data_IF_405668557493
#
_entry.id   IF_405668557493
#
_cell.length_a   1.000
_cell.length_b   1.000
_cell.length_c   1.000
_cell.angle_alpha   90.00
_cell.angle_beta   90.00
_cell.angle_gamma   90.00
#
_symmetry.space_group_name_H-M   'P 1'
#
loop_
_entity.id
_entity.type
_entity.pdbx_description
1 polymer ?
#
# COMPACT_ATOMS: atom_id res chain seq x y z
N UNK A 1 -31.74 -20.28 -35.09
CA UNK A 1 -32.28 -21.16 -33.41
C UNK A 1 -31.56 -19.09 -33.26
N UNK A 2 -31.86 -18.46 -32.15
CA UNK A 2 -31.70 -17.48 -31.44
C UNK A 2 -30.63 -18.24 -30.39
N UNK A 3 -29.57 -17.13 -30.58
CA UNK A 3 -28.53 -17.59 -29.33
C UNK A 3 -29.06 -17.45 -27.66
N UNK A 4 -29.08 -18.63 -26.96
CA UNK A 4 -29.41 -18.49 -25.19
C UNK A 4 -28.24 -17.37 -24.78
N UNK A 5 -28.54 -16.46 -24.37
CA UNK A 5 -27.71 -15.30 -23.03
C UNK A 5 -27.92 -16.30 -21.99
N UNK A 6 -27.03 -17.32 -21.48
CA UNK A 6 -26.29 -17.11 -19.81
C UNK A 6 -26.58 -15.86 -19.05
N UNK A 7 -27.62 -15.51 -18.84
CA UNK A 7 -27.60 -14.55 -17.73
C UNK A 7 -27.30 -15.27 -16.53
N UNK A 8 -26.43 -15.54 -16.09
CA UNK A 8 -25.56 -15.87 -15.02
C UNK A 8 -25.77 -13.94 -13.82
N UNK A 9 -26.29 -14.55 -13.26
CA UNK A 9 -26.10 -13.20 -12.30
C UNK A 9 -24.77 -12.80 -12.04
N UNK A 10 -23.88 -11.31 -12.32
CA UNK A 10 -22.79 -10.87 -11.95
C UNK A 10 -22.62 -11.54 -10.24
N UNK A 11 -21.57 -12.56 -9.67
CA UNK A 11 -21.30 -12.44 -8.17
C UNK A 11 -20.23 -11.72 -8.23
N UNK A 12 -20.26 -10.55 -7.30
CA UNK A 12 -18.88 -9.45 -7.19
C UNK A 12 -18.28 -10.87 -6.44
N UNK A 13 -16.71 -10.85 -7.22
CA UNK A 13 -15.57 -11.62 -6.63
C UNK A 13 -15.63 -11.03 -4.86
N UNK A 14 -15.43 -11.66 -3.58
CA UNK A 14 -15.15 -10.84 -2.65
C UNK A 14 -14.00 -9.89 -2.65
N UNK A 15 -14.11 -8.98 -2.99
CA UNK A 15 -13.30 -7.89 -2.60
C UNK A 15 -13.08 -7.59 -0.86
N UNK A 16 -11.82 -7.93 -0.82
CA UNK A 16 -11.32 -7.45 0.68
C UNK A 16 -12.82 -6.49 1.72
N UNK A 17 -13.00 -6.75 2.52
CA UNK A 17 -14.14 -5.47 3.12
C UNK A 17 -13.09 -4.58 3.80
N UNK A 18 -13.55 -3.37 3.39
CA UNK A 18 -13.22 -2.19 3.43
C UNK A 18 -12.81 -1.64 5.00
N UNK A 19 -13.67 -2.44 6.13
CA UNK A 19 -13.06 -2.86 7.16
C UNK A 19 -11.98 -3.18 7.85
N UNK A 20 -11.53 -4.16 7.26
CA UNK A 20 -10.13 -5.27 7.12
C UNK A 20 -9.01 -4.37 6.95
N UNK A 21 -9.05 -3.36 5.38
CA UNK A 21 -8.18 -2.74 4.69
C UNK A 21 -7.91 -1.57 6.04
N UNK A 22 -9.05 -0.67 6.28
CA UNK A 22 -8.58 0.24 7.26
C UNK A 22 -8.23 0.02 8.51
N UNK A 23 -8.39 -1.56 9.17
CA UNK A 23 -7.38 -1.98 10.26
C UNK A 23 -6.33 -2.12 9.98
N UNK A 24 -5.93 -2.89 8.73
CA UNK A 24 -4.51 -3.04 8.42
C UNK A 24 -3.64 -1.70 8.27
N UNK A 25 -3.86 -0.84 7.96
CA UNK A 25 -3.77 0.74 8.13
C UNK A 25 -3.41 1.40 9.18
N UNK A 26 -4.99 1.55 10.05
CA UNK A 26 -4.66 1.79 11.18
C UNK A 26 -3.18 0.83 12.48
N UNK A 27 -3.02 -0.62 12.19
CA UNK A 27 -2.14 -1.17 12.79
C UNK A 27 -0.63 -0.38 12.39
N UNK A 28 -0.51 -0.66 10.61
CA UNK A 28 0.98 0.25 10.03
C UNK A 28 1.07 1.26 10.28
N UNK A 29 0.05 2.23 10.95
CA UNK A 29 0.11 3.57 11.54
C UNK A 29 0.27 4.35 12.74
N UNK A 30 -0.28 3.25 13.88
CA UNK A 30 0.10 2.95 14.66
C UNK A 30 1.40 2.54 15.15
N UNK A 31 2.13 1.49 14.53
CA UNK A 31 2.95 0.84 14.41
C UNK A 31 4.39 2.06 14.24
N UNK A 32 4.18 2.90 13.07
CA UNK A 32 4.97 3.73 12.22
C UNK A 32 5.23 4.90 13.10
N UNK A 33 4.25 5.10 13.70
CA UNK A 33 4.08 6.33 14.82
C UNK A 33 4.98 5.95 16.17
N UNK A 34 4.75 4.61 16.71
CA UNK A 34 5.33 3.96 18.10
C UNK A 34 7.17 3.96 17.48
N UNK A 35 7.49 4.16 16.53
CA UNK A 35 8.64 3.37 15.97
C UNK A 35 8.88 5.41 15.70
N UNK A 36 8.82 6.10 15.52
CA UNK A 36 8.85 7.42 15.20
C UNK A 36 9.20 8.07 16.81
N UNK A 37 8.84 7.49 17.63
CA UNK A 37 9.14 7.77 19.53
C UNK A 37 10.12 7.20 19.88
N UNK A 38 10.77 6.18 19.10
CA UNK A 38 11.57 5.84 19.63
C UNK A 38 13.21 5.40 18.67
N UNK A 39 13.66 6.38 18.37
CA UNK A 39 14.80 6.89 17.11
C UNK A 39 15.91 6.18 17.26
N UNK A 40 16.87 5.86 18.77
CA UNK A 40 17.57 5.23 19.37
C UNK A 40 17.46 3.72 18.55
N UNK A 41 16.36 2.94 18.28
CA UNK A 41 15.98 1.69 17.89
C UNK A 41 16.14 1.57 16.35
N UNK A 42 15.66 2.58 15.70
CA UNK A 42 15.33 2.65 14.28
C UNK A 42 16.06 3.19 12.97
N UNK A 43 16.93 4.66 13.79
CA UNK A 43 17.07 5.46 12.89
C UNK A 43 17.71 4.95 11.95
N UNK A 44 18.93 3.92 12.34
CA UNK A 44 19.69 2.75 11.20
C UNK A 44 19.32 2.17 10.47
N UNK A 45 18.99 1.97 10.84
CA UNK A 45 17.67 0.34 10.33
C UNK A 45 17.46 0.54 8.87
N UNK A 46 18.22 -0.64 8.27
CA UNK A 46 17.30 -0.83 6.68
C UNK A 46 16.11 -0.48 6.65
N UNK A 47 15.47 -1.05 5.20
CA UNK A 47 14.15 -1.09 4.87
C UNK A 47 13.72 -2.21 5.08
N UNK A 48 14.58 -3.53 5.15
CA UNK A 48 14.02 -4.86 5.28
C UNK A 48 14.12 -4.84 6.94
N UNK A 49 14.62 -4.48 7.94
CA UNK A 49 14.63 -4.39 9.19
C UNK A 49 13.10 -3.59 9.79
N UNK A 50 12.73 -2.59 9.40
CA UNK A 50 11.80 -1.85 9.32
C UNK A 50 10.54 -2.55 9.16
N UNK A 51 10.36 -3.14 8.05
CA UNK A 51 9.37 -3.98 7.20
C UNK A 51 9.23 -5.24 8.46
N UNK A 52 10.50 -5.87 8.71
CA UNK A 52 9.95 -6.89 9.80
C UNK A 52 9.64 -6.84 10.79
N UNK A 53 9.56 -5.61 10.96
CA UNK A 53 8.90 -5.06 12.45
C UNK A 53 7.31 -4.89 12.19
N UNK A 54 6.78 -4.15 10.96
CA UNK A 54 5.46 -4.38 10.74
C UNK A 54 5.05 -5.86 10.53
N UNK A 55 5.72 -6.58 9.74
CA UNK A 55 5.52 -7.91 9.89
C UNK A 55 5.19 -8.35 11.03
N UNK A 56 5.98 -8.82 12.49
CA UNK A 56 5.73 -8.81 13.84
C UNK A 56 4.86 -8.68 14.27
N UNK A 57 4.25 -7.03 14.25
CA UNK A 57 2.76 -6.53 14.49
C UNK A 57 1.91 -7.05 13.80
N UNK A 58 2.16 -7.08 12.64
CA UNK A 58 0.93 -7.93 11.47
C UNK A 58 0.00 -9.13 12.29
N UNK A 59 1.70 -9.67 12.32
CA UNK A 59 1.55 -11.57 12.35
C UNK A 59 -0.09 -12.15 13.07
N UNK A 60 0.23 -11.28 14.61
CA UNK A 60 -0.88 -11.77 15.35
C UNK A 60 -2.00 -11.81 15.11
N UNK A 61 -2.44 -10.46 14.33
CA UNK A 61 -3.67 -10.26 13.98
C UNK A 61 -4.22 -10.86 13.03
N UNK A 62 -3.51 -11.69 11.61
CA UNK A 62 -3.97 -11.69 10.53
C UNK A 62 -3.57 -13.49 10.09
N UNK A 63 -3.98 -14.01 9.64
CA UNK A 63 -3.95 -15.86 10.12
C UNK A 63 -2.48 -15.78 8.75
N UNK A 64 -2.16 -15.12 7.45
CA UNK A 64 -0.95 -15.13 6.96
C UNK A 64 -0.26 -13.87 6.15
N UNK A 65 0.50 -13.49 6.88
CA UNK A 65 1.50 -12.43 6.79
C UNK A 65 2.37 -12.44 6.44
N UNK A 66 3.32 -12.28 5.44
CA UNK A 66 4.54 -13.34 4.44
C UNK A 66 5.44 -11.68 4.43
N UNK A 67 6.71 -11.79 4.50
CA UNK A 67 7.42 -11.04 3.64
C UNK A 67 8.12 -11.18 2.41
N UNK A 68 9.15 -10.38 1.47
CA UNK A 68 9.62 -10.70 0.77
C UNK A 68 8.90 -11.87 -0.37
N UNK A 69 7.81 -12.15 -0.87
CA UNK A 69 7.06 -12.68 -1.40
C UNK A 69 6.65 -12.41 -3.16
N UNK A 70 6.59 -13.36 -3.33
CA UNK A 70 6.20 -12.81 -4.86
C UNK A 70 4.77 -13.07 -5.31
N UNK A 71 4.08 -11.77 -5.67
CA UNK A 71 2.89 -11.46 -5.81
C UNK A 71 2.98 -11.51 -8.07
N UNK A 72 2.45 -11.97 -8.65
CA UNK A 72 2.31 -11.83 -10.04
C UNK A 72 3.93 -11.77 -10.35
N UNK A 73 4.46 -10.61 -11.41
CA UNK A 73 5.61 -10.78 -11.97
C UNK A 73 6.62 -10.19 -10.83
N UNK A 74 6.41 -9.50 -9.71
CA UNK A 74 7.48 -9.61 -8.56
C UNK A 74 7.47 -9.52 -7.38
N UNK A 75 8.03 -8.81 -6.85
CA UNK A 75 8.53 -9.56 -4.98
C UNK A 75 7.70 -8.17 -4.20
N UNK A 76 7.20 -8.39 -3.23
CA UNK A 76 6.16 -7.39 -2.49
C UNK A 76 7.15 -7.24 -1.13
N UNK A 77 7.20 -6.33 -0.46
CA UNK A 77 7.81 -6.05 0.82
C UNK A 77 6.82 -7.27 1.56
N UNK A 78 5.38 -6.65 2.29
CA UNK A 78 4.24 -7.37 2.91
C UNK A 78 3.11 -7.61 1.86
N UNK A 79 2.74 -9.32 2.37
CA UNK A 79 1.56 -9.58 1.71
C UNK A 79 0.60 -10.16 2.80
N UNK A 80 -0.48 -10.14 2.91
CA UNK A 80 -1.17 -10.28 3.90
C UNK A 80 -2.22 -10.99 2.73
N UNK A 81 -2.45 -12.39 3.66
CA UNK A 81 -3.82 -13.63 2.72
C UNK A 81 -4.91 -13.65 3.98
N UNK A 82 -5.85 -14.00 3.91
CA UNK A 82 -6.70 -14.52 4.44
C UNK A 82 -7.70 -15.83 3.10
N UNK A 83 -7.97 -16.52 3.62
CA UNK A 83 -8.36 -17.73 2.88
C UNK A 83 -7.88 -17.64 1.57
N UNK A 84 -6.70 -18.22 1.89
CA UNK A 84 -6.00 -18.08 0.32
C UNK A 84 -6.10 -16.84 -0.89
N UNK A 85 -6.68 -15.85 -0.32
CA UNK A 85 -6.38 -14.83 -1.16
C UNK A 85 -6.07 -13.63 -0.69
N UNK A 86 -5.31 -13.07 -1.90
CA UNK A 86 -4.37 -11.57 -1.40
C UNK A 86 -5.09 -10.65 -1.00
N UNK A 87 -5.08 -10.02 0.64
CA UNK A 87 -6.20 -9.37 1.06
C UNK A 87 -5.14 -7.77 0.73
N UNK A 88 -3.58 -7.60 1.01
CA UNK A 88 -3.38 -6.76 0.92
C UNK A 88 -1.38 -6.62 0.52
N UNK A 89 -1.43 -5.54 -0.12
CA UNK A 89 -0.09 -5.59 -0.61
C UNK A 89 0.49 -4.84 -0.34
N UNK A 90 1.82 -4.50 0.47
CA UNK A 90 2.32 -3.13 0.13
C UNK A 90 4.19 -2.77 0.58
N UNK A 91 4.48 -2.01 -0.66
CA UNK A 91 5.98 -1.26 0.06
C UNK A 91 6.51 -0.63 0.78
N UNK A 92 7.36 -1.07 1.17
CA UNK A 92 8.53 -0.32 2.20
C UNK A 92 9.36 0.18 1.72
N UNK A 93 9.32 1.93 2.08
CA UNK A 93 10.67 2.12 1.17
C UNK A 93 11.30 3.84 2.21
N UNK A 94 12.88 3.80 1.72
CA UNK A 94 12.86 5.46 2.45
C UNK A 94 12.39 6.44 1.46
N UNK A 95 11.90 7.68 1.91
CA UNK A 95 11.60 8.81 0.87
C UNK A 95 13.11 8.83 -0.27
N UNK A 96 13.12 9.16 -1.30
CA UNK A 96 13.97 9.65 -2.24
C UNK A 96 13.73 10.75 -2.89
N UNK A 97 12.44 11.46 -2.88
CA UNK A 97 11.87 12.20 -4.06
C UNK A 97 10.61 12.00 -4.90
N UNK A 98 10.13 13.08 -5.38
CA UNK A 98 8.95 12.17 -5.89
C UNK A 98 9.06 11.51 -7.11
N UNK A 99 9.78 11.35 -7.92
CA UNK A 99 10.64 10.29 -9.27
C UNK A 99 10.88 8.89 -8.65
N UNK A 100 10.86 9.01 -7.77
CA UNK A 100 11.31 7.92 -6.63
C UNK A 100 9.87 7.02 -6.49
N UNK A 101 9.09 7.84 -6.22
CA UNK A 101 7.71 8.03 -5.60
C UNK A 101 6.89 7.39 -6.67
N UNK A 102 6.82 8.14 -7.80
CA UNK A 102 6.50 7.56 -9.34
C UNK A 102 6.49 6.49 -9.16
N UNK A 103 8.17 5.86 -9.66
CA UNK A 103 8.71 4.91 -9.90
C UNK A 103 7.83 3.19 -8.70
N UNK A 104 7.76 4.23 -7.25
CA UNK A 104 7.12 3.06 -6.03
C UNK A 104 5.20 2.70 -6.85
N UNK A 105 5.09 3.38 -7.24
CA UNK A 105 3.34 3.60 -7.82
C UNK A 105 3.61 2.37 -9.16
N UNK A 106 4.50 2.94 -9.50
CA UNK A 106 4.24 1.91 -11.04
C UNK A 106 4.38 0.15 -10.48
N UNK A 107 5.72 0.16 -9.70
CA UNK A 107 6.14 -0.99 -8.71
C UNK A 107 5.07 -1.98 -8.34
N UNK A 108 4.48 -1.37 -7.56
CA UNK A 108 3.43 -1.82 -6.73
C UNK A 108 2.46 -1.95 -7.69
N UNK A 109 1.65 -0.96 -8.62
CA UNK A 109 0.60 -1.47 -9.34
C UNK A 109 1.14 -2.57 -10.64
N UNK A 110 2.33 -2.70 -10.96
CA UNK A 110 2.72 -3.98 -11.63
C UNK A 110 2.51 -5.43 -10.77
N UNK A 111 2.73 -5.33 -9.63
CA UNK A 111 2.14 -6.87 -8.85
C UNK A 111 0.70 -6.95 -8.40
N UNK A 112 0.13 -6.18 -8.69
CA UNK A 112 -1.40 -6.41 -7.99
C UNK A 112 -2.09 -7.40 -9.42
N UNK A 113 -2.63 -8.07 -8.98
CA UNK A 113 -3.87 -9.27 -10.22
C UNK A 113 -5.21 -8.13 -9.97
N UNK A 114 -6.05 -8.74 -10.56
CA UNK A 114 -7.20 -8.08 -11.35
C UNK A 114 -8.09 -8.34 -9.83
N UNK A 115 -7.66 -9.17 -8.88
CA UNK A 115 -8.52 -9.39 -7.77
C UNK A 115 -7.78 -8.22 -6.64
N UNK A 116 -7.08 -8.22 -6.87
CA UNK A 116 -6.03 -7.13 -5.82
C UNK A 116 -6.79 -6.00 -5.95
N UNK A 117 -7.48 -4.85 -5.00
CA UNK A 117 -7.95 -4.07 -4.88
C UNK A 117 -7.10 -2.40 -3.82
N UNK A 118 -6.49 -3.42 -3.08
CA UNK A 118 -5.99 -2.53 -1.75
C UNK A 118 -4.61 -2.61 -1.68
N UNK A 119 -3.77 -1.60 -1.45
CA UNK A 119 -2.50 -1.68 -1.40
C UNK A 119 -1.70 -0.40 -0.78
N UNK A 120 -0.82 -0.65 0.19
CA UNK A 120 -0.56 0.67 0.57
C UNK A 120 1.42 0.58 0.63
N UNK A 121 2.13 2.07 0.89
CA UNK A 121 3.29 2.29 0.43
C UNK A 121 3.75 3.17 1.72
N UNK A 122 4.44 2.00 2.53
CA UNK A 122 5.13 2.72 3.85
C UNK A 122 6.12 3.42 3.73
N UNK A 123 6.20 4.98 3.77
CA UNK A 123 7.59 5.74 3.39
C UNK A 123 8.80 6.10 5.18
N UNK A 124 9.77 5.49 5.06
CA UNK A 124 10.40 5.57 5.62
C UNK A 124 11.23 7.19 5.47
N UNK A 125 10.87 8.54 6.12
CA UNK A 125 11.93 9.77 5.65
C UNK A 125 12.71 10.34 7.15
N UNK A 126 13.77 10.21 6.18
CA UNK A 126 14.96 11.06 6.89
C UNK A 126 15.07 12.09 7.08
N UNK A 127 14.39 13.06 5.91
CA UNK A 127 14.59 14.64 6.05
C UNK A 127 14.29 14.86 7.38
N UNK A 128 15.38 16.12 7.03
CA UNK A 128 15.00 17.04 8.56
C UNK A 128 13.86 17.64 8.58
N UNK A 129 12.86 18.19 7.61
CA UNK A 129 12.02 18.62 7.59
C UNK A 129 11.27 17.43 6.73
N UNK A 130 9.60 17.38 7.54
CA UNK A 130 8.57 16.64 6.77
C UNK A 130 8.03 16.96 5.99
N UNK A 131 7.63 18.57 6.44
CA UNK A 131 6.53 19.26 4.80
C UNK A 131 6.91 18.67 3.81
N UNK A 132 8.22 19.38 3.38
CA UNK A 132 8.12 19.52 1.89
C UNK A 132 8.06 18.07 1.24
N UNK A 133 8.37 16.89 1.80
CA UNK A 133 8.04 15.26 1.34
C UNK A 133 6.37 14.91 1.82
N UNK A 134 6.04 16.02 2.15
CA UNK A 134 4.34 15.33 2.33
C UNK A 134 3.57 16.14 1.21
N UNK A 135 4.17 17.73 1.22
CA UNK A 135 3.23 18.22 -0.39
C UNK A 135 4.16 18.01 -1.49
N UNK A 136 5.08 17.59 -1.78
CA UNK A 136 5.88 16.74 -2.99
C UNK A 136 5.12 15.14 -3.25
N UNK A 137 5.04 14.40 -1.86
CA UNK A 137 3.49 13.06 -2.26
C UNK A 137 2.02 13.57 -3.20
N UNK A 138 1.53 14.55 -2.16
CA UNK A 138 0.88 14.95 -2.79
C UNK A 138 0.41 15.65 -3.40
N UNK A 139 1.03 16.67 -3.90
CA UNK A 139 0.95 17.29 -5.39
C UNK A 139 1.45 16.26 -6.62
N UNK A 140 2.21 15.63 -6.20
CA UNK A 140 3.28 14.83 -7.29
C UNK A 140 2.54 13.47 -8.01
N UNK A 141 1.38 13.04 -6.58
CA UNK A 141 1.22 11.65 -6.92
C UNK A 141 -0.05 11.66 -8.09
N UNK A 142 -0.12 12.52 -8.17
CA UNK A 142 -1.25 13.17 -9.18
C UNK A 142 -0.72 12.93 -10.88
N UNK A 143 0.12 13.09 -11.19
CA UNK A 143 1.33 13.28 -12.54
C UNK A 143 1.19 12.07 -12.61
N UNK A 144 0.82 10.54 -11.75
CA UNK A 144 0.88 9.19 -12.20
C UNK A 144 -0.31 8.77 -13.17
N UNK A 145 0.52 8.36 -14.24
CA UNK A 145 -0.45 7.40 -15.70
C UNK A 145 -1.65 6.88 -15.04
N UNK A 146 -1.68 6.14 -13.98
CA UNK A 146 -2.61 5.46 -13.58
C UNK A 146 -3.81 5.87 -12.59
N UNK A 147 -3.35 7.31 -11.93
CA UNK A 147 -4.10 8.30 -11.45
C UNK A 147 -5.55 8.62 -11.46
N UNK A 148 -6.39 8.53 -11.01
CA UNK A 148 -8.00 8.15 -11.10
C UNK A 148 -8.32 10.06 -9.82
N UNK A 149 -7.94 9.48 -8.70
CA UNK A 149 -8.46 10.58 -7.28
C UNK A 149 -7.74 10.63 -6.55
N UNK A 150 -7.78 11.74 -5.69
CA UNK A 150 -7.91 12.12 -4.07
C UNK A 150 -8.56 12.00 -3.48
N UNK A 151 -8.34 10.96 -2.45
CA UNK A 151 -9.15 10.40 -1.45
C UNK A 151 -9.31 11.45 -0.02
N UNK A 152 -8.49 12.10 0.02
CA UNK A 152 -8.44 12.24 0.94
C UNK A 152 -7.07 12.36 1.96
N UNK A 153 -6.96 12.58 3.23
CA UNK A 153 -5.64 12.74 4.51
C UNK A 153 -7.02 12.45 5.54
N UNK A 154 -6.42 10.75 6.25
CA UNK A 154 -6.85 10.51 7.53
C UNK A 154 -6.51 11.22 8.86
N UNK A 155 -5.23 11.56 8.83
CA UNK A 155 -3.99 11.95 9.75
C UNK A 155 -2.97 12.73 8.85
N UNK A 156 -2.00 13.29 9.90
CA UNK A 156 -1.03 13.70 8.74
C UNK A 156 0.49 12.60 8.43
N UNK A 157 0.45 12.73 7.79
CA UNK A 157 1.59 11.38 6.53
C UNK A 157 1.01 10.67 6.18
N UNK A 158 -0.81 10.30 6.36
CA UNK A 158 -1.45 9.20 5.49
C UNK A 158 -2.68 10.16 4.72
N UNK A 159 -1.76 9.52 3.35
CA UNK A 159 -3.22 9.80 2.03
C UNK A 159 -3.70 9.04 1.58
N UNK A 160 -4.99 8.87 1.17
CA UNK A 160 -5.57 8.16 0.52
C UNK A 160 -5.52 8.44 -1.18
N UNK A 161 -5.64 7.44 -2.12
CA UNK A 161 -5.75 7.61 -3.41
C UNK A 161 -6.61 6.30 -4.09
N UNK A 162 -6.86 6.48 -5.43
CA UNK A 162 -7.75 5.55 -6.14
C UNK A 162 -7.39 5.91 -7.28
N UNK A 163 -6.54 4.39 -8.03
CA UNK A 163 -5.67 4.49 -8.81
C UNK A 163 -6.32 3.55 -9.93
N UNK A 164 -5.74 3.29 -11.12
CA UNK A 164 -6.62 2.00 -11.95
C UNK A 164 -5.23 1.01 -12.16
N UNK A 165 -5.88 -0.15 -12.65
CA UNK A 165 -4.45 -1.06 -12.91
C UNK A 165 -3.43 -0.74 -14.31
N UNK A 166 -2.40 -0.84 -14.15
CA UNK A 166 -1.71 -0.33 -15.63
C UNK A 166 -2.07 -0.96 -16.93
N UNK A 167 -2.77 -2.37 -16.44
CA UNK A 167 -3.08 -3.60 -17.75
C UNK A 167 -4.56 -3.36 -17.97
N UNK A 168 -5.12 -3.10 -17.22
CA UNK A 168 -6.53 -2.59 -17.16
C UNK A 168 -7.20 -2.07 -16.31
N UNK A 169 -7.57 -0.81 -16.82
CA UNK A 169 -8.29 0.70 -16.78
C UNK A 169 -9.31 0.38 -15.90
N UNK A 170 -10.20 -0.44 -16.24
CA UNK A 170 -11.87 -1.06 -15.64
C UNK A 170 -11.29 -1.30 -14.41
N UNK A 171 -10.09 -1.67 -13.87
CA UNK A 171 -10.06 -2.08 -12.49
C UNK A 171 -9.20 -1.18 -11.37
N UNK A 172 -10.16 -0.60 -10.64
CA UNK A 172 -9.89 0.03 -9.92
C UNK A 172 -9.15 -0.38 -8.58
N UNK A 173 -8.03 0.56 -8.24
CA UNK A 173 -6.90 0.19 -6.79
C UNK A 173 -7.32 1.33 -5.86
N UNK A 174 -7.55 1.02 -4.56
CA UNK A 174 -7.00 1.85 -3.95
C UNK A 174 -6.13 1.78 -3.20
N UNK A 175 -4.71 2.80 -2.89
CA UNK A 175 -3.58 2.63 -2.62
C UNK A 175 -3.22 3.99 -1.46
N UNK A 176 -2.98 3.51 -0.11
CA UNK A 176 -2.90 4.61 0.90
C UNK A 176 -1.05 4.25 1.03
N UNK A 177 -0.52 5.92 1.49
CA UNK A 177 0.11 5.91 1.35
C UNK A 177 0.93 6.31 3.07
N UNK A 178 1.35 6.22 3.55
CA UNK A 178 1.67 6.25 4.96
C UNK A 178 3.46 6.94 5.04
N UNK A 179 3.35 8.08 5.99
CA UNK A 179 4.90 8.82 6.17
C UNK A 179 5.20 8.32 7.41
N UNK A 180 7.01 8.11 7.69
CA UNK A 180 6.83 8.18 8.88
C UNK A 180 8.64 8.46 9.56
N UNK A 181 8.61 9.56 10.35
CA UNK A 181 9.99 10.24 10.20
C UNK A 181 10.54 9.91 11.17
N UNK A 182 12.15 9.61 10.49
CA UNK A 182 12.73 8.90 11.30
C UNK A 182 14.22 10.02 11.15
N UNK A 183 14.49 11.30 12.17
CA UNK A 183 15.40 12.11 12.09
C UNK A 183 16.55 11.44 12.74
#
# INVERSE_FOLDING_TARGET
>A
SKPITNSAPFVPEPTLDSSVYQEILKICHITGVEMERHPAIYKDKSEETLRDHFIMVLSPNFESVTGETFNRSGKTDILIRHELKNVFVAECKFWKGQKAHLKTIDQILSYLTWRDSKAAILYFVRNKNLDPVLSAIEDGTSEHHCFVKYRGKDTEGWFSYHFHLSEDDSKGVDIAVLCFHFP
#
